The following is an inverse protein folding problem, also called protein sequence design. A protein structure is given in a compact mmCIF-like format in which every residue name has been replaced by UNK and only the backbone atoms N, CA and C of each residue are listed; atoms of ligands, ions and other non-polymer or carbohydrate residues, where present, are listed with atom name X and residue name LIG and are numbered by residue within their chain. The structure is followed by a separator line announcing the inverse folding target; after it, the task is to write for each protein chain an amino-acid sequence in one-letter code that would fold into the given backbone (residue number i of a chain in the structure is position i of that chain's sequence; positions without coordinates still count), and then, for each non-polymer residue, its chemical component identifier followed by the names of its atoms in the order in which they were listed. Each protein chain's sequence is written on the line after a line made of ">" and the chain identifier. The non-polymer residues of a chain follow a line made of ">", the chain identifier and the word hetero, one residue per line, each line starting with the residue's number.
data_IF_212997867604
#
_entry.id   IF_212997867604
#
_cell.length_a   1.000
_cell.length_b   1.000
_cell.length_c   1.000
_cell.angle_alpha   90.00
_cell.angle_beta   90.00
_cell.angle_gamma   90.00
#
_symmetry.space_group_name_H-M   'P 1'
#
loop_
_entity.id
_entity.type
_entity.pdbx_description
1 polymer ?
#
# COMPACT_ATOMS: atom_id res chain seq x y z
N UNK A 1 -25.80 -44.59 -15.22
CA UNK A 1 -25.85 -45.13 -16.55
C UNK A 1 -27.04 -43.72 -17.25
N UNK A 2 -26.53 -42.90 -18.57
CA UNK A 2 -27.03 -42.29 -19.59
C UNK A 2 -26.46 -40.78 -19.26
N UNK A 3 -25.19 -40.17 -19.54
CA UNK A 3 -24.78 -39.91 -21.29
C UNK A 3 -25.75 -39.08 -22.41
N UNK A 4 -25.17 -37.74 -21.97
CA UNK A 4 -25.53 -37.31 -22.99
C UNK A 4 -24.53 -35.92 -23.39
N UNK A 5 -23.54 -35.75 -23.81
CA UNK A 5 -22.49 -35.86 -24.92
C UNK A 5 -22.89 -34.49 -25.91
N UNK A 6 -21.73 -33.27 -25.94
CA UNK A 6 -21.20 -32.78 -27.18
C UNK A 6 -21.59 -31.83 -27.70
N UNK A 7 -20.78 -30.66 -27.81
CA UNK A 7 -20.35 -29.61 -29.74
C UNK A 7 -19.46 -28.45 -28.99
N UNK A 8 -18.81 -28.42 -28.28
CA UNK A 8 -17.45 -28.75 -29.24
C UNK A 8 -17.89 -27.43 -30.59
N UNK A 9 -16.89 -26.44 -31.18
CA UNK A 9 -15.71 -26.00 -32.13
C UNK A 9 -15.16 -24.44 -32.07
N UNK A 10 -14.24 -23.91 -32.39
CA UNK A 10 -13.19 -23.50 -33.08
C UNK A 10 -13.58 -21.91 -33.29
N UNK A 11 -12.56 -21.04 -33.15
CA UNK A 11 -11.28 -21.10 -34.27
C UNK A 11 -10.33 -20.10 -32.96
N UNK A 12 -9.06 -20.22 -32.98
CA UNK A 12 -8.07 -19.70 -33.88
C UNK A 12 -7.09 -18.35 -33.06
N UNK A 13 -6.23 -18.47 -32.74
CA UNK A 13 -4.52 -18.76 -33.34
C UNK A 13 -4.02 -17.73 -33.94
N UNK A 14 -2.94 -16.87 -34.12
CA UNK A 14 -2.22 -16.43 -34.72
C UNK A 14 -0.70 -16.33 -33.65
N UNK A 15 0.21 -16.90 -34.56
CA UNK A 15 1.86 -17.03 -33.84
C UNK A 15 2.27 -15.81 -34.67
N UNK A 16 3.25 -14.82 -34.01
CA UNK A 16 4.76 -14.69 -34.77
C UNK A 16 5.54 -14.08 -34.08
N UNK A 17 6.55 -14.39 -33.25
CA UNK A 17 8.14 -14.37 -33.65
C UNK A 17 8.62 -12.79 -33.89
N UNK A 18 9.09 -12.45 -33.18
CA UNK A 18 10.09 -11.44 -33.27
C UNK A 18 11.18 -11.29 -32.31
N UNK A 19 12.63 -12.54 -32.46
CA UNK A 19 13.73 -12.36 -31.87
C UNK A 19 14.51 -11.72 -32.66
N UNK A 20 15.50 -10.77 -32.73
CA UNK A 20 16.77 -10.23 -33.71
C UNK A 20 17.62 -9.69 -32.16
N UNK A 21 19.06 -9.93 -32.45
CA UNK A 21 19.91 -9.85 -31.60
C UNK A 21 20.85 -8.63 -32.25
N UNK A 22 21.31 -7.43 -31.62
CA UNK A 22 22.52 -6.33 -31.62
C UNK A 22 22.88 -6.06 -30.20
N UNK A 23 23.84 -6.69 -30.31
CA UNK A 23 25.23 -6.28 -30.54
C UNK A 23 25.71 -5.00 -29.80
N UNK A 24 27.17 -5.36 -29.34
CA UNK A 24 27.92 -4.41 -28.46
C UNK A 24 28.14 -2.94 -29.23
N UNK A 25 28.56 -2.11 -28.46
CA UNK A 25 29.00 -0.62 -28.69
C UNK A 25 29.58 0.24 -27.45
N UNK A 26 30.95 0.51 -27.52
CA UNK A 26 31.49 0.67 -26.06
C UNK A 26 31.90 2.05 -25.62
N UNK A 27 32.30 2.18 -24.42
CA UNK A 27 32.42 2.91 -22.79
C UNK A 27 33.08 4.20 -24.35
N UNK A 28 32.53 5.38 -24.00
CA UNK A 28 32.87 6.92 -24.38
C UNK A 28 33.13 7.58 -23.53
N UNK A 29 34.59 8.65 -23.22
CA UNK A 29 35.01 9.05 -22.26
C UNK A 29 34.45 10.03 -21.66
N UNK A 30 34.85 10.86 -20.06
CA UNK A 30 34.36 12.00 -19.89
C UNK A 30 35.21 13.26 -20.67
N UNK A 31 34.57 14.46 -21.07
CA UNK A 31 35.37 15.40 -20.64
C UNK A 31 34.05 16.36 -20.60
N UNK A 32 34.86 17.46 -20.01
CA UNK A 32 35.10 18.23 -19.23
C UNK A 32 34.03 19.67 -18.78
N UNK A 33 33.91 19.92 -17.34
CA UNK A 33 33.33 21.39 -17.18
C UNK A 33 33.59 22.65 -17.59
N UNK A 34 32.27 23.27 -18.35
CA UNK A 34 32.20 24.67 -18.31
C UNK A 34 30.61 24.61 -18.47
N UNK A 35 30.51 25.83 -17.87
CA UNK A 35 30.53 26.77 -17.67
C UNK A 35 28.89 27.40 -18.10
N UNK A 36 29.14 28.27 -17.06
CA UNK A 36 27.66 29.40 -16.57
C UNK A 36 27.63 30.30 -17.54
N UNK A 37 26.95 30.39 -18.90
CA UNK A 37 26.34 31.49 -19.69
C UNK A 37 25.43 31.05 -20.85
N UNK A 38 24.65 30.45 -20.50
CA UNK A 38 23.98 29.51 -21.58
C UNK A 38 22.09 29.68 -21.16
N UNK A 39 21.67 30.42 -20.38
CA UNK A 39 20.12 30.56 -19.95
C UNK A 39 19.58 31.70 -20.66
N UNK A 40 20.06 32.90 -21.21
CA UNK A 40 19.60 33.74 -21.58
C UNK A 40 19.22 34.05 -23.06
N UNK A 41 19.21 33.04 -24.13
CA UNK A 41 18.99 33.22 -25.33
C UNK A 41 17.73 32.10 -26.08
N UNK A 42 17.13 31.08 -25.12
CA UNK A 42 15.87 29.96 -25.26
C UNK A 42 14.49 31.12 -25.17
N UNK A 43 14.41 32.72 -24.42
CA UNK A 43 13.01 32.95 -24.39
C UNK A 43 12.56 33.60 -25.58
N UNK A 44 13.17 33.53 -26.62
CA UNK A 44 12.02 34.42 -27.87
C UNK A 44 11.98 33.76 -29.22
N UNK A 45 11.56 32.33 -29.19
CA UNK A 45 11.52 31.73 -30.56
C UNK A 45 10.54 30.23 -30.31
N UNK A 46 9.41 30.45 -29.28
CA UNK A 46 8.41 29.96 -29.11
C UNK A 46 6.91 30.41 -29.30
N UNK A 47 7.26 31.34 -30.19
CA UNK A 47 6.02 32.49 -30.37
C UNK A 47 5.63 32.32 -32.10
N UNK A 48 5.21 31.44 -32.69
CA UNK A 48 4.05 30.93 -33.94
C UNK A 48 4.33 29.88 -34.19
N UNK A 49 3.24 29.36 -33.52
CA UNK A 49 2.34 28.33 -34.24
C UNK A 49 1.13 27.51 -33.25
N UNK A 50 0.18 28.17 -33.30
CA UNK A 50 -0.89 28.18 -32.63
C UNK A 50 -2.24 28.57 -33.62
N UNK A 51 -2.57 28.03 -34.44
CA UNK A 51 -3.87 28.78 -35.18
C UNK A 51 -4.47 27.23 -35.53
N UNK A 52 -5.29 27.43 -35.41
CA UNK A 52 -6.73 26.29 -36.37
C UNK A 52 -6.80 25.13 -36.01
N UNK A 53 -7.35 24.50 -34.50
CA UNK A 53 -7.56 23.37 -34.75
C UNK A 53 -8.74 23.44 -33.42
N UNK A 54 -9.75 23.92 -33.75
CA UNK A 54 -10.93 24.35 -33.17
C UNK A 54 -11.46 23.21 -32.93
N UNK A 55 -11.96 22.20 -31.90
CA UNK A 55 -12.96 21.02 -32.22
C UNK A 55 -13.88 21.36 -31.89
N UNK A 56 -15.01 20.96 -32.27
CA UNK A 56 -16.28 21.29 -31.98
C UNK A 56 -16.97 21.35 -30.31
N UNK A 57 -17.62 21.93 -30.20
CA UNK A 57 -17.94 21.69 -28.50
C UNK A 57 -19.01 20.28 -28.49
N UNK A 58 -18.44 19.67 -28.18
CA UNK A 58 -19.64 18.34 -27.42
C UNK A 58 -20.74 18.86 -26.62
N UNK A 59 -21.59 18.80 -26.92
CA UNK A 59 -22.92 19.12 -26.16
C UNK A 59 -22.84 18.42 -24.20
N UNK A 60 -23.85 19.53 -24.16
CA UNK A 60 -24.11 19.42 -22.48
C UNK A 60 -24.37 17.62 -22.23
N UNK A 61 -25.37 17.08 -23.54
CA UNK A 61 -26.08 15.97 -23.55
C UNK A 61 -24.66 14.45 -23.76
N UNK A 62 -23.89 14.58 -24.21
CA UNK A 62 -23.23 13.89 -24.27
C UNK A 62 -21.78 13.68 -23.07
N UNK A 63 -21.60 14.57 -22.67
CA UNK A 63 -20.83 14.66 -21.56
C UNK A 63 -21.50 13.73 -20.38
N UNK A 64 -22.94 13.73 -20.26
CA UNK A 64 -23.83 12.64 -19.33
C UNK A 64 -23.73 11.52 -19.32
N UNK A 65 -23.71 11.16 -20.91
CA UNK A 65 -23.79 9.45 -21.01
C UNK A 65 -22.25 9.04 -20.98
N UNK A 66 -21.29 9.86 -20.93
CA UNK A 66 -20.09 9.27 -20.45
C UNK A 66 -19.53 8.92 -19.11
N UNK A 67 -20.16 9.99 -18.26
CA UNK A 67 -19.97 10.13 -17.14
C UNK A 67 -20.89 9.09 -15.99
N UNK A 68 -22.38 8.73 -16.74
CA UNK A 68 -22.88 7.31 -16.31
C UNK A 68 -22.40 6.02 -16.95
N UNK A 69 -22.14 6.01 -17.97
CA UNK A 69 -20.95 4.58 -18.51
C UNK A 69 -20.12 4.43 -17.81
N UNK A 70 -18.91 5.49 -17.14
CA UNK A 70 -18.09 5.10 -16.14
C UNK A 70 -18.43 4.57 -14.70
N UNK A 71 -19.43 5.53 -14.11
CA UNK A 71 -19.97 4.60 -13.16
C UNK A 71 -20.62 3.35 -13.23
N UNK A 72 -20.65 2.65 -13.51
CA UNK A 72 -21.45 1.40 -14.12
C UNK A 72 -20.10 0.83 -14.53
N UNK A 73 -19.23 1.22 -14.92
CA UNK A 73 -17.87 0.24 -15.20
C UNK A 73 -17.12 -0.23 -13.66
N UNK A 74 -17.18 0.77 -12.75
CA UNK A 74 -16.37 1.02 -11.55
C UNK A 74 -17.32 0.45 -10.48
N UNK A 75 -18.28 0.58 -10.92
CA UNK A 75 -19.67 -0.72 -10.02
C UNK A 75 -19.47 -2.64 -10.50
N UNK A 76 -18.64 -2.87 -11.67
CA UNK A 76 -18.47 -4.15 -11.88
C UNK A 76 -17.42 -4.55 -11.95
N UNK A 77 -15.92 -3.75 -11.11
CA UNK A 77 -15.01 -4.40 -11.06
C UNK A 77 -14.17 -4.77 -9.34
N UNK A 78 -15.37 -5.05 -8.53
CA UNK A 78 -15.04 -5.42 -7.21
C UNK A 78 -15.24 -7.27 -7.16
N UNK A 79 -13.76 -7.91 -7.30
CA UNK A 79 -13.98 -9.24 -6.70
C UNK A 79 -15.28 -9.29 -5.83
N UNK A 80 -16.17 -10.54 -6.00
CA UNK A 80 -17.22 -11.27 -4.68
C UNK A 80 -16.13 -11.82 -4.09
N UNK A 81 -15.73 -11.80 -2.96
CA UNK A 81 -15.61 -12.71 -1.81
C UNK A 81 -16.50 -12.83 -1.44
N UNK A 82 -16.79 -14.28 -1.91
CA UNK A 82 -18.09 -15.12 -1.57
C UNK A 82 -17.42 -16.19 0.47
N UNK A 83 -17.26 -15.04 1.42
CA UNK A 83 -17.23 -14.83 2.63
C UNK A 83 -18.31 -15.11 3.44
N UNK A 84 -19.18 -16.10 3.90
CA UNK A 84 -20.28 -15.59 4.83
C UNK A 84 -19.72 -15.16 5.89
N UNK A 85 -20.24 -13.82 6.76
CA UNK A 85 -20.00 -13.11 8.18
C UNK A 85 -20.40 -14.17 8.98
N UNK A 86 -19.73 -14.58 10.07
CA UNK A 86 -19.28 -15.08 11.04
C UNK A 86 -20.22 -14.15 12.36
N UNK A 87 -21.36 -14.03 12.05
CA UNK A 87 -21.98 -13.61 13.41
C UNK A 87 -21.97 -13.75 15.08
N UNK A 88 -21.26 -13.49 15.75
CA UNK A 88 -20.83 -13.82 17.13
C UNK A 88 -20.72 -12.62 18.07
N UNK A 89 -20.53 -11.39 17.16
CA UNK A 89 -20.45 -10.24 18.35
C UNK A 89 -19.01 -9.79 18.64
N UNK A 90 -18.02 -10.92 18.13
CA UNK A 90 -16.48 -10.29 18.25
C UNK A 90 -16.64 -9.14 17.07
N UNK A 91 -16.08 -8.38 17.06
CA UNK A 91 -15.87 -7.44 16.04
C UNK A 91 -14.62 -8.31 15.51
N UNK A 92 -14.70 -8.75 13.85
CA UNK A 92 -13.49 -9.55 13.20
C UNK A 92 -13.15 -8.39 12.50
N UNK A 93 -11.85 -8.58 12.08
CA UNK A 93 -11.38 -6.97 10.90
C UNK A 93 -10.32 -8.29 9.85
N UNK A 94 -10.49 -7.85 9.22
CA UNK A 94 -10.14 -8.30 7.52
C UNK A 94 -8.96 -7.32 7.31
N UNK A 95 -7.45 -8.44 7.12
CA UNK A 95 -6.33 -7.27 6.90
C UNK A 95 -5.15 -8.00 6.54
N UNK A 96 -4.68 -7.52 5.77
CA UNK A 96 -3.03 -8.07 5.06
C UNK A 96 -2.50 -7.80 5.91
N UNK A 97 -1.34 -9.49 5.75
CA UNK A 97 -0.62 -9.61 6.78
C UNK A 97 0.72 -9.88 6.27
N UNK A 98 1.90 -9.81 6.95
CA UNK A 98 2.78 -10.56 6.23
C UNK A 98 3.16 -11.92 6.53
N UNK A 99 4.01 -13.18 5.69
CA UNK A 99 3.32 -14.44 6.56
C UNK A 99 4.70 -15.01 6.26
N UNK A 100 5.09 -16.08 7.57
CA UNK A 100 6.42 -16.72 7.45
C UNK A 100 6.81 -17.74 6.34
N UNK A 101 5.51 -18.28 5.90
CA UNK A 101 5.92 -19.31 4.28
C UNK A 101 4.14 -18.59 3.82
N UNK A 102 4.43 -18.90 2.55
CA UNK A 102 3.05 -19.13 1.43
C UNK A 102 2.32 -20.62 1.35
N UNK A 103 3.00 -21.47 1.80
CA UNK A 103 2.67 -22.57 1.75
C UNK A 103 2.00 -23.60 3.66
N UNK A 104 1.59 -22.60 3.98
CA UNK A 104 0.38 -22.56 5.71
C UNK A 104 -0.44 -22.27 5.31
N UNK A 105 -1.34 -23.61 5.91
CA UNK A 105 -2.79 -23.39 5.72
C UNK A 105 -3.26 -22.95 7.23
N UNK A 106 -3.80 -21.47 7.48
CA UNK A 106 -4.30 -20.82 8.48
C UNK A 106 -5.80 -20.78 8.64
N UNK A 107 -6.92 -21.15 8.80
CA UNK A 107 -8.26 -21.20 9.01
C UNK A 107 -9.05 -19.41 9.46
N UNK A 108 -7.87 -18.71 9.52
CA UNK A 108 -7.97 -17.23 9.26
C UNK A 108 -7.87 -16.64 7.83
N UNK A 109 -6.94 -16.95 7.16
CA UNK A 109 -6.47 -16.48 5.88
C UNK A 109 -7.99 -16.94 5.32
N UNK A 110 -8.96 -15.90 4.87
CA UNK A 110 -9.53 -15.89 3.35
C UNK A 110 -9.30 -15.45 2.25
N UNK A 111 -7.90 -15.01 1.71
CA UNK A 111 -7.79 -14.96 0.53
C UNK A 111 -6.35 -14.82 0.39
N UNK A 112 -5.51 -15.09 -0.39
CA UNK A 112 -4.30 -14.90 -0.72
C UNK A 112 -4.13 -13.53 -1.92
N UNK A 113 -3.29 -12.75 -1.53
CA UNK A 113 -3.08 -12.04 -3.06
C UNK A 113 -1.53 -11.68 -3.14
N UNK A 114 -1.54 -11.45 -4.58
CA UNK A 114 -0.33 -10.55 -5.09
C UNK A 114 -0.10 -9.04 -4.50
N UNK A 115 1.43 -8.71 -4.06
CA UNK A 115 1.64 -7.15 -3.47
C UNK A 115 2.98 -7.42 -4.08
N UNK A 116 3.36 -6.04 -4.43
CA UNK A 116 5.05 -5.69 -4.55
C UNK A 116 5.84 -6.50 -3.81
N UNK A 117 5.72 -6.87 -2.47
CA UNK A 117 6.45 -7.66 -1.75
C UNK A 117 6.26 -9.37 -1.87
N UNK A 118 5.38 -9.67 -2.79
CA UNK A 118 5.06 -11.30 -3.02
C UNK A 118 3.73 -11.33 -2.64
N UNK A 119 3.24 -12.90 -2.52
CA UNK A 119 1.91 -13.32 -2.00
C UNK A 119 1.99 -13.23 -0.58
N UNK A 120 1.20 -12.47 -0.24
CA UNK A 120 0.45 -11.89 1.12
C UNK A 120 -0.81 -12.05 1.31
N UNK A 121 -0.98 -12.53 2.89
CA UNK A 121 -2.53 -13.37 3.00
C UNK A 121 -2.86 -12.25 3.85
N UNK A 122 -4.51 -11.92 2.99
CA UNK A 122 -5.41 -11.35 4.14
C UNK A 122 -6.30 -12.55 4.77
N UNK A 123 -6.22 -11.89 6.42
CA UNK A 123 -6.78 -13.13 7.02
C UNK A 123 -7.53 -12.05 8.49
N UNK A 124 -8.88 -12.65 8.63
CA UNK A 124 -9.73 -11.98 9.44
C UNK A 124 -9.04 -12.49 10.95
N UNK A 125 -9.36 -11.21 11.47
CA UNK A 125 -8.50 -11.53 13.50
C UNK A 125 -9.35 -10.60 13.96
N UNK A 126 -9.71 -11.01 15.51
CA UNK A 126 -9.97 -10.03 15.95
C UNK A 126 -9.29 -9.16 17.02
N UNK A 127 -7.99 -9.35 17.32
CA UNK A 127 -6.57 -8.95 17.76
C UNK A 127 -5.56 -9.03 16.60
N UNK A 128 -4.53 -7.84 17.33
CA UNK A 128 -3.16 -8.29 16.09
C UNK A 128 -2.26 -8.87 17.07
N UNK A 129 -1.98 -10.15 15.77
CA UNK A 129 -1.64 -11.55 15.96
C UNK A 129 -0.22 -10.96 16.29
N UNK A 130 -0.06 -10.51 17.67
CA UNK A 130 1.64 -9.93 18.17
C UNK A 130 2.44 -11.12 18.29
N UNK A 131 2.35 -12.16 19.11
CA UNK A 131 2.93 -13.41 18.95
C UNK A 131 2.42 -14.68 17.84
N UNK A 132 2.52 -14.45 16.99
CA UNK A 132 1.48 -15.40 16.42
C UNK A 132 2.92 -16.09 15.39
N UNK A 133 3.15 -17.33 15.03
CA UNK A 133 4.28 -18.22 14.22
C UNK A 133 4.00 -17.89 12.71
N UNK A 134 2.69 -17.36 11.98
CA UNK A 134 2.32 -17.59 11.08
C UNK A 134 1.95 -16.15 9.98
N UNK A 135 1.21 -15.39 11.22
CA UNK A 135 0.60 -14.03 10.68
C UNK A 135 1.31 -12.85 11.24
N UNK A 136 2.23 -11.89 10.48
CA UNK A 136 3.09 -11.23 10.92
C UNK A 136 2.74 -9.96 11.05
N UNK A 137 2.12 -9.26 12.10
CA UNK A 137 2.15 -7.73 11.55
C UNK A 137 3.51 -7.29 11.77
N UNK A 138 3.44 -5.86 10.84
CA UNK A 138 4.19 -4.99 11.08
C UNK A 138 4.41 -4.30 12.83
N UNK A 139 5.52 -4.28 13.42
CA UNK A 139 5.72 -3.91 14.65
C UNK A 139 6.25 -2.19 14.76
N UNK A 140 5.38 -1.39 15.42
CA UNK A 140 5.79 0.07 15.31
C UNK A 140 6.17 0.29 16.85
N UNK A 141 7.58 0.72 17.01
CA UNK A 141 8.20 0.62 18.66
C UNK A 141 8.40 1.75 18.35
N UNK A 142 7.81 2.87 20.13
CA UNK A 142 8.45 3.97 20.72
C UNK A 142 9.58 3.48 21.39
N UNK A 143 10.72 4.36 21.38
CA UNK A 143 11.64 4.36 22.38
C UNK A 143 12.33 6.02 22.56
N UNK A 144 13.10 5.96 23.85
CA UNK A 144 13.67 6.82 24.32
C UNK A 144 14.79 7.49 24.03
N UNK A 145 15.24 8.29 24.44
CA UNK A 145 16.28 9.26 23.47
C UNK A 145 17.63 8.17 23.72
N UNK A 146 18.02 6.97 24.63
CA UNK A 146 18.66 6.29 24.93
C UNK A 146 18.66 5.07 24.21
N UNK A 147 17.04 4.57 23.11
CA UNK A 147 16.81 3.87 22.19
C UNK A 147 16.64 2.17 23.54
N UNK A 148 15.89 2.96 24.44
CA UNK A 148 15.08 1.62 24.86
C UNK A 148 13.60 1.51 24.77
N UNK A 149 13.25 0.45 24.29
CA UNK A 149 11.83 0.20 23.84
C UNK A 149 10.99 0.84 25.26
N UNK A 150 9.97 1.55 24.77
CA UNK A 150 9.19 1.99 25.95
C UNK A 150 7.42 1.41 25.89
N UNK A 151 7.34 1.36 24.22
CA UNK A 151 6.45 0.56 23.82
C UNK A 151 6.30 -0.19 22.95
N UNK A 152 5.41 -1.40 22.36
CA UNK A 152 5.37 -1.72 20.84
C UNK A 152 3.81 -2.28 20.50
N UNK A 153 3.74 -1.69 19.23
CA UNK A 153 2.09 -2.06 18.51
C UNK A 153 2.54 -3.06 17.45
N UNK A 154 1.47 -3.47 17.14
CA UNK A 154 1.41 -4.84 15.94
C UNK A 154 0.68 -3.77 14.75
N UNK A 155 0.54 -3.42 13.66
CA UNK A 155 -0.16 -3.26 12.85
C UNK A 155 -0.08 -4.10 11.63
N UNK A 156 -1.27 -4.17 10.61
CA UNK A 156 -1.46 -4.67 9.47
C UNK A 156 -0.18 -3.98 8.39
N UNK A 157 0.40 -5.16 7.68
CA UNK A 157 0.94 -4.96 6.67
C UNK A 157 0.40 -4.02 5.61
N UNK A 158 1.17 -2.57 5.15
CA UNK A 158 1.06 -1.86 4.31
C UNK A 158 -0.21 -0.65 5.05
N UNK A 159 -0.88 -1.20 5.91
CA UNK A 159 -1.26 0.48 7.16
C UNK A 159 -0.14 1.05 6.65
N UNK A 160 -0.97 2.72 6.41
CA UNK A 160 -0.27 3.65 6.99
C UNK A 160 -0.41 4.13 8.11
N UNK A 161 0.57 4.28 8.93
CA UNK A 161 0.47 5.06 10.59
C UNK A 161 0.04 6.48 10.44
N UNK A 162 -1.03 6.88 11.02
CA UNK A 162 -1.72 7.97 11.46
C UNK A 162 -1.49 8.94 12.46
N UNK A 163 -1.06 8.14 13.86
CA UNK A 163 -0.95 9.18 14.80
C UNK A 163 -0.88 8.22 15.81
N UNK A 164 -0.31 8.70 17.21
CA UNK A 164 -0.42 8.10 18.46
C UNK A 164 -1.41 8.90 19.18
N UNK A 165 -2.88 7.79 19.84
CA UNK A 165 -3.72 8.80 20.62
C UNK A 165 -3.56 8.06 21.83
N UNK A 166 -3.46 8.98 23.10
CA UNK A 166 -3.08 7.98 24.28
C UNK A 166 -2.15 7.02 24.66
N UNK A 167 -2.80 5.42 24.43
CA UNK A 167 -2.10 4.47 24.11
C UNK A 167 -2.03 3.79 23.44
N UNK A 168 -2.86 4.34 22.29
CA UNK A 168 -3.36 3.32 20.57
C UNK A 168 -1.97 4.13 19.26
N UNK A 169 -2.01 3.23 18.98
CA UNK A 169 -1.75 3.79 17.20
C UNK A 169 -2.65 3.30 16.56
N UNK A 170 -2.92 4.42 15.74
CA UNK A 170 -4.09 4.46 14.75
C UNK A 170 -3.31 4.82 13.24
N UNK A 171 -3.79 3.63 12.64
CA UNK A 171 -3.54 3.41 11.50
C UNK A 171 -4.85 3.43 10.49
N UNK A 172 -4.58 3.29 9.06
CA UNK A 172 -5.25 3.55 8.33
C UNK A 172 -4.85 2.23 6.97
N UNK A 173 -6.13 1.48 6.91
CA UNK A 173 -5.61 0.03 6.55
C UNK A 173 -7.30 -0.07 4.89
N UNK A 174 -6.93 -0.54 4.14
CA UNK A 174 -8.04 -1.03 2.94
C UNK A 174 -8.85 -2.27 4.33
N UNK A 175 -10.01 -2.31 4.67
CA UNK A 175 -10.54 -3.25 5.61
C UNK A 175 -11.80 -3.71 4.51
N UNK A 176 -11.81 -4.89 4.44
CA UNK A 176 -12.66 -6.16 3.63
C UNK A 176 -13.12 -5.69 2.15
N UNK A 177 -12.42 -4.93 1.54
CA UNK A 177 -12.37 -4.12 0.57
C UNK A 177 -13.45 -3.10 0.16
N UNK A 178 -14.12 -2.50 0.94
CA UNK A 178 -14.94 -1.81 1.53
C UNK A 178 -14.44 0.04 1.36
N UNK A 179 -12.86 -0.37 1.44
CA UNK A 179 -11.90 0.72 1.40
C UNK A 179 -10.71 1.14 2.27
N UNK A 180 -10.67 2.50 2.13
CA UNK A 180 -9.43 3.02 3.50
C UNK A 180 -10.13 3.44 4.73
N UNK A 181 -10.00 2.90 5.79
CA UNK A 181 -10.57 3.00 7.27
C UNK A 181 -9.40 3.34 8.29
N UNK A 182 -10.25 4.36 9.15
CA UNK A 182 -9.08 4.44 10.26
C UNK A 182 -9.60 3.13 11.27
N UNK A 183 -8.48 2.65 12.12
CA UNK A 183 -8.49 2.23 13.03
C UNK A 183 -7.62 2.37 14.24
N UNK A 184 -7.50 1.84 15.25
CA UNK A 184 -6.83 2.02 16.55
C UNK A 184 -6.10 0.33 17.18
N UNK A 185 -5.04 0.47 16.92
CA UNK A 185 -4.64 -0.78 18.08
C UNK A 185 -3.44 -0.37 19.35
N UNK A 186 -3.92 -0.97 20.23
CA UNK A 186 -3.63 -0.73 21.76
C UNK A 186 -2.07 -1.81 21.43
N UNK A 187 -1.12 -1.62 22.85
CA UNK A 187 -0.44 -2.44 22.99
C UNK A 187 -0.28 -4.06 23.28
N UNK A 188 -1.57 -4.08 23.39
CA UNK A 188 -2.01 -6.01 23.96
C UNK A 188 -2.46 -6.18 22.45
N UNK A 189 -2.65 -5.76 21.63
CA UNK A 189 -3.19 -5.96 20.46
C UNK A 189 -4.59 -6.05 20.12
N UNK A 190 -5.47 -4.68 20.92
CA UNK A 190 -6.95 -4.88 21.07
C UNK A 190 -7.04 -4.15 19.83
N UNK A 191 -7.89 -4.10 18.80
CA UNK A 191 -8.34 -3.58 17.55
C UNK A 191 -10.03 -2.85 17.63
N UNK A 192 -10.00 -2.06 17.28
CA UNK A 192 -10.78 -0.89 17.00
C UNK A 192 -11.02 -0.35 16.14
N UNK A 193 -12.49 0.28 15.86
CA UNK A 193 -12.53 0.98 14.70
C UNK A 193 -12.00 2.62 15.18
N UNK A 194 -11.30 3.87 14.80
CA UNK A 194 -10.89 4.81 14.95
C UNK A 194 -12.54 5.58 14.59
N UNK A 195 -12.11 6.81 15.86
CA UNK A 195 -13.27 8.15 15.33
C UNK A 195 -13.54 8.56 14.08
N UNK A 196 -13.76 8.73 13.02
CA UNK A 196 -13.67 9.73 11.92
C UNK A 196 -12.88 10.55 11.59
N UNK A 197 -12.62 11.36 13.07
CA UNK A 197 -11.59 13.09 12.60
C UNK A 197 -9.99 12.52 13.76
N UNK A 198 -9.48 11.89 13.15
CA UNK A 198 -8.28 11.58 13.92
C UNK A 198 -7.42 12.43 13.24
N UNK A 199 -6.81 13.70 13.03
CA UNK A 199 -5.80 14.10 12.18
C UNK A 199 -4.69 13.23 11.82
N UNK A 200 -4.28 13.21 11.06
CA UNK A 200 -2.61 12.33 11.12
C UNK A 200 -1.80 13.40 11.13
N UNK A 201 -0.75 13.38 11.94
CA UNK A 201 0.53 13.50 12.52
C UNK A 201 1.73 13.31 11.84
N UNK A 202 1.48 11.93 11.36
CA UNK A 202 2.45 11.41 10.57
C UNK A 202 2.96 12.19 9.41
N UNK A 203 2.06 13.05 8.56
CA UNK A 203 2.68 13.73 7.49
C UNK A 203 3.32 14.89 7.83
N UNK A 204 3.60 14.91 9.23
CA UNK A 204 4.83 16.72 9.59
C UNK A 204 5.97 15.83 10.37
N UNK A 205 6.32 13.80 10.25
CA UNK A 205 7.03 13.52 11.02
C UNK A 205 8.39 13.26 10.54
N UNK A 206 9.39 13.85 11.46
CA UNK A 206 10.84 14.25 11.05
C UNK A 206 11.48 12.93 11.17
N UNK A 207 12.42 12.25 9.80
CA UNK A 207 13.18 11.57 9.87
C UNK A 207 14.27 11.76 10.64
N UNK A 208 14.87 10.34 11.56
CA UNK A 208 16.28 10.72 12.32
C UNK A 208 16.52 9.17 11.72
N UNK A 209 17.88 9.39 12.46
CA UNK A 209 19.34 7.90 13.04
C UNK A 209 18.20 7.19 13.87
N UNK A 210 18.29 5.98 13.50
CA UNK A 210 17.97 4.86 14.43
C UNK A 210 19.13 4.77 15.26
N UNK A 211 19.03 3.99 16.52
CA UNK A 211 19.82 3.80 17.35
C UNK A 211 20.07 2.28 17.23
N UNK A 212 20.52 1.54 17.90
CA UNK A 212 20.40 0.18 17.94
C UNK A 212 19.58 -0.41 18.84
N UNK A 213 17.76 -1.21 18.38
CA UNK A 213 16.90 -0.87 18.67
C UNK A 213 17.16 -2.78 18.40
N UNK A 214 16.97 -3.49 19.54
CA UNK A 214 17.12 -4.62 20.11
C UNK A 214 15.45 -5.24 19.39
N UNK A 215 14.56 -4.79 19.04
CA UNK A 215 13.07 -4.88 18.64
C UNK A 215 13.58 -5.39 17.14
N UNK A 216 14.56 -4.87 16.52
CA UNK A 216 14.41 -4.95 15.03
C UNK A 216 16.15 -5.47 14.84
N UNK A 217 17.00 -5.99 15.88
CA UNK A 217 18.03 -6.70 15.66
C UNK A 217 18.24 -7.82 14.63
N UNK A 218 19.28 -7.27 13.28
CA UNK A 218 19.17 -8.04 12.10
C UNK A 218 18.43 -7.34 10.79
N UNK A 219 17.50 -6.29 10.82
CA UNK A 219 17.11 -5.53 10.49
C UNK A 219 17.40 -4.16 9.45
N UNK A 220 17.73 -4.25 8.10
CA UNK A 220 18.62 -3.02 7.35
C UNK A 220 17.20 -2.09 6.95
N UNK A 221 16.01 -2.06 7.42
CA UNK A 221 15.37 -1.64 6.82
C UNK A 221 14.52 -0.90 7.82
N UNK A 222 15.01 -0.88 8.75
CA UNK A 222 14.39 0.27 10.26
C UNK A 222 14.48 1.64 9.70
N UNK A 223 13.43 2.41 9.57
CA UNK A 223 13.11 3.88 9.31
C UNK A 223 12.79 4.29 10.92
N UNK A 224 13.54 5.42 11.38
CA UNK A 224 12.94 6.10 13.25
C UNK A 224 12.87 7.27 12.57
N UNK A 225 11.59 8.07 13.68
CA UNK A 225 10.87 9.22 13.36
C UNK A 225 11.06 9.60 14.71
N UNK A 226 10.62 11.23 14.39
CA UNK A 226 10.41 12.10 15.34
C UNK A 226 8.43 12.51 15.11
N UNK A 227 8.05 12.31 15.87
CA UNK A 227 6.32 12.28 15.68
C UNK A 227 5.55 13.41 16.32
N UNK A 228 4.68 14.09 16.24
CA UNK A 228 4.08 14.69 16.93
C UNK A 228 2.53 13.39 17.48
N UNK A 229 2.21 13.73 18.37
CA UNK A 229 1.19 12.53 18.80
C UNK A 229 0.36 13.52 18.77
N UNK A 230 -1.45 13.35 19.43
CA UNK A 230 -2.66 13.58 18.63
C UNK A 230 -3.05 14.85 20.16
N UNK A 231 -1.89 14.64 21.38
CA UNK A 231 -2.20 15.55 22.23
C UNK A 231 -0.87 16.62 22.28
N UNK A 232 -0.46 16.34 21.18
CA UNK A 232 0.67 16.85 20.82
C UNK A 232 2.35 17.15 21.06
N UNK A 233 2.13 16.05 21.79
CA UNK A 233 3.36 15.39 22.55
C UNK A 233 4.39 14.83 21.37
N UNK A 234 5.64 15.09 21.87
CA UNK A 234 6.80 14.52 20.77
C UNK A 234 7.22 12.96 21.42
N UNK A 235 6.76 12.33 20.39
CA UNK A 235 7.33 10.60 20.11
C UNK A 235 8.55 10.40 19.33
N UNK A 236 9.17 9.33 19.95
CA UNK A 236 10.09 8.72 18.59
C UNK A 236 9.70 7.69 18.09
N UNK A 237 9.68 6.85 17.36
CA UNK A 237 8.95 5.96 17.08
C UNK A 237 9.73 5.21 15.87
N UNK A 238 9.71 3.66 15.54
CA UNK A 238 10.93 2.77 14.82
C UNK A 238 9.62 2.03 14.09
N UNK A 239 9.96 1.93 12.75
CA UNK A 239 9.07 0.40 12.17
C UNK A 239 10.14 0.19 11.02
N UNK A 240 9.35 -1.10 10.35
CA UNK A 240 10.08 -1.64 9.36
C UNK A 240 9.45 -1.15 8.23
N UNK A 241 10.14 -1.00 6.91
CA UNK A 241 9.84 -1.05 5.71
C UNK A 241 9.04 -2.11 5.66
N UNK A 242 7.46 -1.71 4.39
CA UNK A 242 7.28 -2.80 3.94
C UNK A 242 7.62 -4.17 3.30
N UNK A 243 8.67 -4.41 2.81
CA UNK A 243 9.28 -5.36 2.35
C UNK A 243 10.30 -5.95 2.87
N UNK A 244 10.54 -5.98 4.43
CA UNK A 244 11.65 -6.41 5.05
C UNK A 244 12.15 -7.60 5.50
#
# INVERSE_FOLDING_TARGET
>A
MSRTTYRSARLAAAFATALAVAACAPESPQAPAAGADAQDTAREAIAATAADDAAPPVSDAEAALVAEAQAAVLAAATPRIDGAPVADGRNSFQFWFSARSDEGEDARVVQWAEDPCGMTPIAVVERMPLDDPFLLPDFVVEFDAEGRELRRWGKPYSAEIRTIAGDALVFRANHDGAGLRDFRTDPAGNIAVAPSEVPSTFGDATARDCPALPAFEGSDYVQCYEVRDADGGTRLLAWEGACS
#
